data_IF_985161618730
#
_entry.id   IF_985161618730
#
_cell.length_a   1.000
_cell.length_b   1.000
_cell.length_c   1.000
_cell.angle_alpha   90.00
_cell.angle_beta   90.00
_cell.angle_gamma   90.00
#
_symmetry.space_group_name_H-M   'P 1'
#
loop_
_entity.id
_entity.type
_entity.pdbx_description
1 polymer ?
#
# COMPACT_ATOMS: atom_id res chain seq x y z
N UNK A 1 9.58 9.66 -24.13
CA UNK A 1 9.78 11.41 -24.67
C UNK A 1 8.47 11.58 -24.77
N UNK A 2 7.61 11.37 -25.97
CA UNK A 2 6.54 11.44 -26.06
C UNK A 2 4.89 11.56 -25.38
N UNK A 3 5.71 10.88 -24.52
CA UNK A 3 4.17 10.90 -23.41
C UNK A 3 4.14 12.48 -22.15
N UNK A 4 5.71 12.49 -22.02
CA UNK A 4 5.99 14.10 -21.12
C UNK A 4 6.10 14.92 -21.98
N UNK A 5 6.29 15.19 -22.88
CA UNK A 5 5.90 16.12 -24.11
C UNK A 5 4.48 16.59 -23.83
N UNK A 6 3.75 15.51 -24.34
CA UNK A 6 2.09 15.88 -24.14
C UNK A 6 1.60 15.86 -23.21
N UNK A 7 2.27 14.96 -21.83
CA UNK A 7 1.82 15.65 -20.17
C UNK A 7 2.15 17.10 -20.43
N UNK A 8 3.13 17.67 -20.47
CA UNK A 8 3.52 18.77 -20.39
C UNK A 8 3.00 20.29 -21.39
N UNK A 9 2.41 19.22 -22.64
CA UNK A 9 1.68 20.89 -23.39
C UNK A 9 0.49 20.66 -22.44
N UNK A 10 -0.15 19.51 -22.61
CA UNK A 10 -1.96 19.65 -21.71
C UNK A 10 -1.73 20.10 -20.53
N UNK A 11 -0.59 20.22 -19.46
CA UNK A 11 -0.57 20.46 -18.35
C UNK A 11 0.87 21.41 -17.81
N UNK A 12 0.62 22.03 -18.62
CA UNK A 12 1.98 23.40 -18.05
C UNK A 12 2.00 23.23 -16.91
N UNK A 13 3.37 22.88 -16.16
CA UNK A 13 3.76 22.74 -14.50
C UNK A 13 3.66 21.43 -14.20
N UNK A 14 2.57 20.18 -14.68
CA UNK A 14 2.86 19.20 -14.27
C UNK A 14 3.92 18.45 -13.56
N UNK A 15 4.17 18.16 -12.26
CA UNK A 15 5.23 17.16 -12.17
C UNK A 15 5.82 16.08 -12.52
N UNK A 16 6.24 15.86 -13.79
CA UNK A 16 6.52 14.34 -13.97
C UNK A 16 7.47 13.63 -13.16
N UNK A 17 6.90 12.11 -13.02
CA UNK A 17 7.86 11.36 -12.58
C UNK A 17 8.31 9.88 -13.10
N UNK A 18 9.97 9.56 -13.33
CA UNK A 18 10.06 8.39 -14.04
C UNK A 18 10.76 7.48 -13.09
N UNK A 19 10.56 6.44 -13.10
CA UNK A 19 11.02 5.39 -12.25
C UNK A 19 11.99 4.44 -13.23
N UNK A 20 12.92 3.88 -12.94
CA UNK A 20 14.29 3.18 -13.40
C UNK A 20 14.96 2.47 -12.65
N UNK A 21 15.48 1.23 -13.69
CA UNK A 21 16.76 0.50 -12.78
C UNK A 21 18.08 1.38 -13.45
N UNK A 22 17.86 1.72 -14.14
CA UNK A 22 19.01 2.50 -15.13
C UNK A 22 19.17 1.99 -16.66
N UNK A 23 18.31 0.69 -16.79
CA UNK A 23 18.66 0.52 -18.14
C UNK A 23 18.43 0.70 -18.83
N UNK A 24 19.47 0.84 -20.00
CA UNK A 24 19.33 1.96 -21.41
C UNK A 24 19.78 3.42 -20.96
N UNK A 25 19.83 3.55 -20.37
CA UNK A 25 20.01 5.38 -19.84
C UNK A 25 21.44 5.96 -19.93
N UNK A 26 21.49 7.06 -20.86
CA UNK A 26 22.88 7.55 -20.42
C UNK A 26 22.62 9.19 -20.68
N UNK A 27 23.75 9.41 -20.80
CA UNK A 27 23.58 11.10 -20.35
C UNK A 27 22.65 11.91 -21.25
N UNK A 28 22.75 11.39 -22.71
CA UNK A 28 22.44 11.88 -23.86
C UNK A 28 20.83 11.54 -23.62
N UNK A 29 20.33 10.82 -23.28
CA UNK A 29 19.14 10.65 -22.91
C UNK A 29 18.56 11.33 -21.91
N UNK A 30 19.41 11.68 -20.85
CA UNK A 30 18.81 12.00 -19.85
C UNK A 30 18.35 13.48 -19.88
N UNK A 31 19.80 14.09 -21.15
CA UNK A 31 19.20 15.35 -21.38
C UNK A 31 17.97 15.60 -22.21
N UNK A 32 17.76 14.45 -22.81
CA UNK A 32 16.19 14.44 -24.04
C UNK A 32 14.89 14.47 -23.02
N UNK A 33 15.15 13.25 -21.52
CA UNK A 33 14.19 13.34 -20.51
C UNK A 33 14.21 14.93 -20.34
N UNK A 34 15.15 15.68 -19.73
CA UNK A 34 14.42 17.12 -19.15
C UNK A 34 14.52 17.64 -20.35
N UNK A 35 14.19 17.86 -21.35
CA UNK A 35 14.02 19.00 -22.33
C UNK A 35 12.40 18.76 -22.82
N UNK A 36 12.17 17.05 -22.72
CA UNK A 36 10.85 16.71 -22.55
C UNK A 36 9.59 17.20 -21.50
N UNK A 37 10.54 17.77 -20.31
CA UNK A 37 9.77 17.87 -18.91
C UNK A 37 9.84 17.45 -18.31
N UNK A 38 10.54 16.09 -18.33
CA UNK A 38 10.96 15.41 -16.92
C UNK A 38 11.09 16.02 -15.62
N UNK A 39 10.37 16.03 -14.20
CA UNK A 39 10.76 16.54 -13.30
C UNK A 39 11.76 15.79 -11.92
N UNK A 40 11.32 14.58 -12.46
CA UNK A 40 12.12 13.93 -11.55
C UNK A 40 12.31 12.56 -11.36
N UNK A 41 13.52 11.61 -11.43
CA UNK A 41 13.86 10.32 -11.50
C UNK A 41 13.92 9.36 -10.64
N UNK A 42 13.48 8.92 -10.40
CA UNK A 42 13.69 8.07 -9.19
C UNK A 42 14.46 6.40 -9.83
N UNK A 43 15.78 6.16 -9.27
CA UNK A 43 16.16 4.83 -9.75
C UNK A 43 15.88 3.87 -8.53
N UNK A 44 16.00 2.39 -8.80
CA UNK A 44 15.84 1.83 -8.12
C UNK A 44 17.25 0.83 -7.81
N UNK A 45 17.60 1.47 -6.58
CA UNK A 45 19.05 0.35 -6.29
C UNK A 45 18.69 -0.73 -5.37
N UNK A 46 18.80 -1.82 -5.79
CA UNK A 46 19.15 -3.17 -5.48
C UNK A 46 20.42 -3.39 -4.76
N UNK A 47 20.57 -3.56 -3.49
CA UNK A 47 21.90 -4.04 -2.87
C UNK A 47 22.30 -5.50 -3.05
N UNK A 48 21.12 -6.46 -3.83
CA UNK A 48 20.96 -7.86 -3.66
C UNK A 48 21.92 -7.94 -5.48
N UNK A 49 21.74 -6.98 -6.12
CA UNK A 49 22.11 -7.43 -7.65
C UNK A 49 24.08 -7.36 -7.54
N UNK A 50 24.51 -7.10 -6.51
CA UNK A 50 25.65 -7.40 -6.44
C UNK A 50 26.71 -5.93 -7.20
N UNK A 51 27.81 -5.99 -6.62
CA UNK A 51 28.45 -4.49 -6.68
C UNK A 51 29.00 -4.35 -8.11
N UNK A 52 29.50 -4.52 -8.61
CA UNK A 52 29.26 -4.19 -9.94
C UNK A 52 27.87 -3.64 -10.58
N UNK A 53 26.77 -4.21 -10.12
CA UNK A 53 25.17 -3.59 -11.01
C UNK A 53 25.21 -2.38 -9.98
N UNK A 54 25.85 -1.99 -8.35
CA UNK A 54 25.06 -0.89 -8.27
C UNK A 54 26.44 0.29 -8.34
N UNK A 55 27.72 -0.36 -9.01
CA UNK A 55 28.40 0.83 -9.16
C UNK A 55 28.37 1.51 -10.70
N UNK A 56 27.58 0.43 -11.00
CA UNK A 56 26.74 1.11 -12.86
C UNK A 56 25.73 2.10 -12.49
N UNK A 57 24.61 1.95 -11.71
CA UNK A 57 23.33 2.75 -11.10
C UNK A 57 24.03 3.91 -10.86
N UNK A 58 24.98 3.99 -9.40
CA UNK A 58 25.79 5.21 -9.02
C UNK A 58 26.01 6.18 -10.07
N UNK A 59 26.62 5.84 -10.89
CA UNK A 59 27.32 6.24 -11.57
C UNK A 59 26.43 7.64 -12.16
N UNK A 60 25.32 6.39 -13.53
CA UNK A 60 23.97 7.14 -14.16
C UNK A 60 23.68 8.08 -12.84
N UNK A 61 23.35 8.01 -11.86
CA UNK A 61 22.60 8.85 -10.68
C UNK A 61 23.58 9.90 -10.22
N UNK A 62 24.87 10.16 -10.47
CA UNK A 62 25.77 11.25 -10.53
C UNK A 62 25.36 11.81 -11.74
N UNK A 63 25.62 11.28 -12.71
CA UNK A 63 25.28 11.94 -14.04
C UNK A 63 23.76 12.91 -14.27
N UNK A 64 23.00 11.83 -13.43
CA UNK A 64 21.32 12.36 -12.86
C UNK A 64 20.92 13.72 -12.50
N UNK A 65 21.77 13.66 -11.49
CA UNK A 65 21.98 14.46 -11.24
C UNK A 65 22.11 16.51 -11.30
N UNK A 66 23.06 16.08 -11.69
CA UNK A 66 23.27 17.30 -12.66
C UNK A 66 22.41 17.82 -13.94
N UNK A 67 21.67 16.94 -14.05
CA UNK A 67 20.38 17.18 -15.38
C UNK A 67 18.71 17.01 -15.02
N UNK A 68 18.84 16.35 -14.45
CA UNK A 68 17.21 16.47 -13.42
C UNK A 68 17.16 17.21 -12.71
N UNK A 69 15.86 17.88 -12.40
CA UNK A 69 15.72 18.66 -11.06
C UNK A 69 15.95 18.01 -9.89
N UNK A 70 15.26 16.71 -9.59
CA UNK A 70 14.70 16.07 -9.05
C UNK A 70 15.36 14.51 -9.05
N UNK A 71 16.62 14.01 -8.49
CA UNK A 71 16.86 12.54 -8.58
C UNK A 71 16.76 12.13 -6.98
N UNK A 72 16.16 10.87 -7.20
CA UNK A 72 15.47 10.14 -6.25
C UNK A 72 16.12 8.67 -5.81
N UNK A 73 16.32 8.18 -5.16
CA UNK A 73 16.79 6.26 -4.64
C UNK A 73 15.37 6.01 -4.45
N UNK A 74 14.48 4.34 -4.85
CA UNK A 74 14.16 3.95 -4.31
C UNK A 74 14.80 2.41 -3.72
N UNK A 75 15.12 2.46 -2.42
CA UNK A 75 16.01 1.39 -2.05
C UNK A 75 15.17 0.13 -1.25
N UNK A 76 14.57 -0.93 -1.66
CA UNK A 76 14.22 -2.34 -0.97
C UNK A 76 15.04 -2.45 0.44
N UNK A 77 14.78 -2.26 1.59
CA UNK A 77 15.83 -2.67 2.91
C UNK A 77 16.01 -3.83 3.35
N UNK A 78 17.30 -4.46 3.29
CA UNK A 78 16.86 -5.63 3.70
C UNK A 78 18.34 -5.64 5.13
N UNK A 79 17.95 -6.25 6.02
CA UNK A 79 17.91 -6.18 7.32
C UNK A 79 19.68 -6.72 7.96
N UNK A 80 19.85 -7.98 6.73
CA UNK A 80 21.65 -8.47 6.86
C UNK A 80 22.39 -7.24 6.64
N UNK A 81 21.72 -6.63 5.72
CA UNK A 81 23.11 -5.54 4.66
C UNK A 81 22.58 -3.80 5.11
N UNK A 82 22.53 -4.06 6.56
CA UNK A 82 22.49 -2.67 7.13
C UNK A 82 23.88 -1.75 7.26
N UNK A 83 24.95 -2.35 7.29
CA UNK A 83 26.29 -1.71 7.32
C UNK A 83 26.44 -1.23 6.00
N UNK A 84 26.67 -1.33 4.92
CA UNK A 84 26.45 -1.16 3.44
C UNK A 84 25.29 -0.27 2.82
N UNK A 85 24.21 -0.17 3.17
CA UNK A 85 23.41 0.82 3.25
C UNK A 85 23.49 2.07 3.95
N UNK A 86 24.44 2.10 5.54
CA UNK A 86 24.32 3.09 5.51
C UNK A 86 25.53 3.99 4.56
N UNK A 87 26.72 3.43 4.33
CA UNK A 87 27.66 3.77 3.70
C UNK A 87 27.13 4.31 2.24
N UNK A 88 26.11 3.70 1.60
CA UNK A 88 25.40 4.17 0.68
C UNK A 88 24.64 5.13 0.98
N UNK A 89 24.28 5.36 1.87
CA UNK A 89 22.93 6.41 2.42
C UNK A 89 24.30 7.79 2.19
N UNK A 90 25.24 8.33 2.99
CA UNK A 90 26.19 8.76 2.84
C UNK A 90 27.16 8.90 1.86
N UNK A 91 26.92 8.34 0.78
CA UNK A 91 27.56 8.69 -0.99
C UNK A 91 26.62 9.16 -1.65
N UNK A 92 25.10 8.56 -1.58
CA UNK A 92 23.85 9.26 -2.12
C UNK A 92 24.05 10.64 -1.54
N UNK A 93 24.18 11.35 0.01
CA UNK A 93 24.17 12.25 -0.02
C UNK A 93 25.24 13.25 -0.35
N UNK A 94 26.31 12.64 -0.82
CA UNK A 94 28.10 13.02 -1.13
C UNK A 94 27.63 13.56 -2.20
N UNK A 95 26.77 12.90 -3.09
CA UNK A 95 26.54 12.88 -4.78
C UNK A 95 25.32 14.22 -5.01
N UNK A 96 24.83 14.45 -3.92
CA UNK A 96 23.95 15.42 -4.01
C UNK A 96 22.57 14.95 -4.62
N UNK A 97 22.02 14.01 -4.47
CA UNK A 97 20.82 13.20 -4.45
C UNK A 97 20.28 13.66 -3.14
N UNK A 98 18.64 14.10 -4.07
CA UNK A 98 17.52 14.68 -3.32
C UNK A 98 16.96 14.00 -2.51
N UNK A 99 16.79 12.53 -2.26
CA UNK A 99 16.19 11.81 -1.34
C UNK A 99 16.33 10.19 -1.69
N UNK A 100 16.21 9.73 -0.45
CA UNK A 100 16.42 7.82 -0.67
C UNK A 100 14.64 7.84 -0.13
N UNK A 101 13.91 6.99 -0.92
CA UNK A 101 12.88 6.48 -0.67
C UNK A 101 13.06 4.85 0.29
N UNK A 102 13.05 4.52 1.52
CA UNK A 102 13.40 3.21 2.13
C UNK A 102 12.21 2.48 2.08
N UNK A 103 12.36 1.37 1.16
CA UNK A 103 11.18 0.36 1.13
C UNK A 103 11.22 -0.70 1.78
N UNK A 104 10.01 -1.08 3.07
CA UNK A 104 9.78 -1.82 4.04
C UNK A 104 9.51 -3.14 2.71
N UNK A 105 10.72 -4.07 3.24
CA UNK A 105 10.81 -5.35 2.20
C UNK A 105 9.23 -6.16 2.50
N UNK A 106 9.07 -6.43 1.11
CA UNK A 106 7.93 -7.62 1.86
C UNK A 106 7.98 -8.93 0.89
N UNK A 107 7.72 -10.13 1.12
CA UNK A 107 7.61 -11.45 0.03
C UNK A 107 7.18 -10.94 -0.92
N UNK A 108 7.89 -11.09 -1.94
CA UNK A 108 7.53 -10.70 -3.34
C UNK A 108 6.24 -12.20 -3.51
N UNK A 109 5.41 -12.04 -4.53
CA UNK A 109 4.26 -13.53 -4.59
C UNK A 109 4.79 -14.45 -5.97
N UNK A 110 5.90 -13.58 -6.78
CA UNK A 110 6.99 -14.62 -7.61
C UNK A 110 7.89 -14.10 -7.14
N UNK A 111 9.24 -15.55 -7.25
CA UNK A 111 10.60 -15.59 -7.09
C UNK A 111 10.60 -15.36 -5.63
N UNK A 112 10.33 -16.00 -4.90
CA UNK A 112 10.00 -15.86 -3.48
C UNK A 112 11.17 -16.86 -3.48
N UNK A 113 11.99 -18.26 -4.29
CA UNK A 113 13.22 -18.60 -3.76
C UNK A 113 14.36 -18.22 -3.37
N UNK A 114 14.99 -17.04 -3.71
CA UNK A 114 15.79 -15.95 -3.04
C UNK A 114 15.76 -15.56 -2.11
N UNK A 115 14.56 -15.27 -1.47
CA UNK A 115 14.53 -14.99 0.27
C UNK A 115 14.54 -16.36 1.02
N UNK A 116 13.70 -17.23 0.27
CA UNK A 116 13.89 -18.26 0.69
C UNK A 116 15.96 -18.49 1.13
N UNK A 117 16.35 -18.71 0.13
CA UNK A 117 17.70 -19.11 0.21
C UNK A 117 18.64 -17.85 0.85
N UNK A 118 17.89 -16.56 1.28
CA UNK A 118 19.04 -15.81 2.35
C UNK A 118 18.54 -15.94 3.63
N UNK A 119 17.76 -16.79 3.78
CA UNK A 119 16.76 -17.48 5.00
C UNK A 119 16.10 -15.79 6.11
N UNK A 120 15.62 -15.51 5.06
CA UNK A 120 14.26 -14.01 5.43
C UNK A 120 13.40 -14.96 5.87
N UNK A 121 13.06 -14.55 6.93
CA UNK A 121 11.86 -14.59 7.59
C UNK A 121 10.42 -14.21 7.39
N UNK A 122 9.87 -14.57 7.70
CA UNK A 122 8.51 -13.38 8.11
C UNK A 122 8.28 -12.90 9.41
N UNK A 123 7.88 -11.54 9.04
CA UNK A 123 7.45 -10.96 10.27
C UNK A 123 6.40 -11.69 11.28
N UNK A 124 6.54 -11.71 12.54
CA UNK A 124 5.88 -12.54 13.58
C UNK A 124 4.44 -11.95 13.28
N UNK A 125 4.24 -10.64 13.70
CA UNK A 125 2.75 -10.46 13.59
C UNK A 125 2.67 -9.25 12.49
N UNK A 126 2.35 -9.96 10.98
CA UNK A 126 2.42 -9.31 10.01
C UNK A 126 0.75 -8.89 9.84
N UNK A 127 0.31 -7.46 9.71
CA UNK A 127 -0.79 -6.61 9.24
C UNK A 127 -1.85 -7.87 8.22
N UNK A 128 -3.00 -7.49 8.52
CA UNK A 128 -3.98 -8.14 7.79
C UNK A 128 -3.65 -7.55 6.01
N UNK A 129 -3.33 -8.85 5.11
CA UNK A 129 -3.16 -8.49 3.83
C UNK A 129 -4.38 -8.86 3.13
N UNK A 130 -5.03 -8.16 2.39
CA UNK A 130 -6.33 -8.74 1.38
C UNK A 130 -5.72 -8.91 -0.06
N UNK A 131 -5.57 -9.91 -0.69
CA UNK A 131 -4.16 -10.57 -1.65
C UNK A 131 -4.74 -10.01 -2.93
N UNK A 132 -6.00 -9.99 -2.90
CA UNK A 132 -7.31 -9.29 -4.36
C UNK A 132 -6.98 -7.65 -4.45
N UNK A 133 -6.40 -7.15 -3.57
CA UNK A 133 -6.22 -5.65 -3.62
C UNK A 133 -4.98 -5.46 -4.24
N UNK A 134 -4.92 -4.06 -5.01
CA UNK A 134 -3.77 -4.06 -5.83
C UNK A 134 -2.43 -3.46 -5.33
N UNK A 135 -3.07 -3.18 -3.89
CA UNK A 135 -1.88 -2.51 -2.60
C UNK A 135 -0.98 -3.35 -2.08
N UNK A 136 -1.73 -4.89 -2.07
CA UNK A 136 -1.00 -5.91 -1.47
C UNK A 136 0.02 -6.45 -2.35
N UNK A 137 1.73 -6.03 -1.63
CA UNK A 137 2.81 -6.04 -1.57
C UNK A 137 3.57 -7.45 -1.48
N UNK A 138 2.68 -8.15 -0.85
CA UNK A 138 3.18 -9.42 0.16
C UNK A 138 3.18 -9.61 1.62
N UNK A 139 3.71 -10.03 2.00
CA UNK A 139 3.78 -10.29 3.61
C UNK A 139 5.18 -9.73 4.22
N UNK A 140 5.35 -8.85 4.80
CA UNK A 140 6.74 -7.93 5.71
C UNK A 140 7.26 -8.93 5.95
N UNK A 141 8.40 -9.20 5.29
CA UNK A 141 9.95 -9.28 5.97
C UNK A 141 10.44 -8.86 7.11
N UNK A 142 10.67 -9.70 8.65
CA UNK A 142 11.13 -9.95 9.61
C UNK A 142 12.36 -8.84 9.41
N UNK A 143 12.89 -8.26 10.40
CA UNK A 143 14.21 -7.12 10.84
C UNK A 143 14.11 -5.63 9.39
N UNK A 144 13.11 -5.57 8.29
CA UNK A 144 13.46 -4.74 7.39
C UNK A 144 12.88 -3.56 8.02
N UNK A 145 11.86 -3.35 8.87
CA UNK A 145 11.24 -2.14 9.40
C UNK A 145 12.09 -1.80 10.27
N UNK A 146 12.69 -2.20 11.12
CA UNK A 146 13.61 -2.21 12.37
C UNK A 146 15.15 -1.44 11.27
N UNK A 147 15.50 -1.98 10.42
CA UNK A 147 16.26 -1.72 9.45
C UNK A 147 16.10 -0.19 9.09
N UNK A 148 14.95 0.19 8.17
CA UNK A 148 14.69 1.54 7.87
C UNK A 148 14.16 1.99 8.25
N UNK A 149 14.12 1.80 10.14
CA UNK A 149 13.84 3.06 11.27
C UNK A 149 15.51 3.23 11.93
N UNK A 150 15.98 2.46 11.92
CA UNK A 150 17.97 2.39 12.01
C UNK A 150 18.72 3.25 11.31
N UNK A 151 18.37 2.87 10.24
CA UNK A 151 18.55 4.22 8.60
C UNK A 151 18.34 5.32 8.94
N UNK A 152 17.34 6.07 9.01
CA UNK A 152 16.54 6.96 9.65
C UNK A 152 17.30 7.89 10.76
N UNK A 153 17.33 6.71 11.95
CA UNK A 153 17.97 7.24 12.90
C UNK A 153 19.43 8.31 12.42
N UNK A 154 20.34 7.16 11.56
CA UNK A 154 21.67 7.35 11.26
C UNK A 154 21.86 8.55 10.71
N UNK A 155 20.77 8.75 9.31
CA UNK A 155 20.58 9.73 9.01
C UNK A 155 21.08 11.17 9.60
N UNK A 156 19.81 10.99 10.27
CA UNK A 156 19.86 12.35 11.37
C UNK A 156 20.91 12.46 12.32
N UNK A 157 21.37 11.57 12.81
CA UNK A 157 22.42 11.57 14.15
C UNK A 157 24.06 11.92 12.74
N UNK A 158 23.92 11.38 11.42
CA UNK A 158 25.07 11.92 10.82
C UNK A 158 25.32 13.28 10.32
N UNK A 159 23.88 13.84 10.16
CA UNK A 159 23.48 15.15 10.19
C UNK A 159 23.59 15.31 8.86
N UNK A 160 22.96 13.86 7.86
CA UNK A 160 23.50 13.99 6.21
C UNK A 160 21.88 15.32 5.52
N UNK A 161 22.17 15.78 4.85
CA UNK A 161 21.36 16.54 3.84
C UNK A 161 20.36 15.86 2.92
N UNK A 162 20.39 14.68 2.82
CA UNK A 162 19.59 14.51 1.57
C UNK A 162 18.22 13.73 2.54
N UNK A 163 17.34 14.06 1.63
CA UNK A 163 15.30 13.55 2.36
C UNK A 163 15.57 12.08 2.55
N UNK A 164 15.54 11.71 4.11
CA UNK A 164 14.86 10.40 3.72
C UNK A 164 14.09 10.01 4.14
N UNK A 165 12.59 8.96 3.60
CA UNK A 165 11.51 8.57 3.83
C UNK A 165 11.30 7.07 4.11
N UNK A 166 10.26 6.72 4.70
CA UNK A 166 10.64 5.08 4.97
C UNK A 166 8.53 5.28 4.50
N UNK A 167 9.15 4.07 3.35
CA UNK A 167 7.88 3.55 2.75
C UNK A 167 7.10 2.48 3.73
N UNK A 168 6.77 2.58 4.89
CA UNK A 168 5.86 1.02 5.33
C UNK A 168 4.92 0.78 4.59
N UNK A 169 5.41 -0.83 4.78
CA UNK A 169 4.01 -1.63 4.79
C UNK A 169 2.67 -1.49 5.69
N UNK A 170 2.72 -0.81 7.04
CA UNK A 170 1.65 -0.30 7.42
C UNK A 170 1.01 0.47 6.72
N UNK A 171 1.44 1.17 6.41
CA UNK A 171 1.04 2.78 5.43
C UNK A 171 0.29 2.14 3.88
N UNK A 172 1.05 1.05 3.61
CA UNK A 172 0.50 0.35 2.58
C UNK A 172 -0.66 -0.26 2.37
N UNK A 173 -0.80 -0.63 3.67
CA UNK A 173 -1.67 -1.77 4.07
C UNK A 173 -3.32 -0.63 4.66
N UNK A 174 -2.59 0.27 5.27
CA UNK A 174 -3.55 0.42 6.28
C UNK A 174 -4.13 2.53 5.88
N UNK A 175 -3.07 3.22 5.68
CA UNK A 175 -3.13 4.89 5.21
C UNK A 175 -3.46 4.97 3.95
N UNK A 176 -3.14 3.89 2.85
CA UNK A 176 -4.12 4.17 1.64
C UNK A 176 -4.75 3.72 1.32
N UNK A 177 -5.39 2.72 2.24
CA UNK A 177 -7.07 2.45 2.49
C UNK A 177 -7.66 3.46 3.00
N UNK A 178 -6.90 4.15 3.78
CA UNK A 178 -7.71 5.11 4.68
C UNK A 178 -8.12 6.09 3.67
N UNK A 179 -7.04 7.31 2.20
CA UNK A 179 -6.82 8.06 1.61
C UNK A 179 -8.41 7.52 0.51
N UNK A 180 -7.83 6.52 0.39
CA UNK A 180 -9.09 6.12 -0.87
C UNK A 180 -10.61 5.96 -0.04
N UNK A 181 -10.41 5.52 0.72
CA UNK A 181 -12.10 5.15 1.81
C UNK A 181 -12.65 6.23 2.03
N UNK A 182 -11.74 7.26 3.49
CA UNK A 182 -12.40 8.23 3.64
C UNK A 182 -13.12 9.30 3.42
N UNK A 183 -12.58 9.48 2.11
CA UNK A 183 -13.79 11.50 1.11
C UNK A 183 -15.08 10.47 0.90
N UNK A 184 -15.07 9.49 0.84
CA UNK A 184 -16.44 8.20 0.38
C UNK A 184 -17.41 7.94 1.26
N UNK A 185 -16.63 7.63 2.52
CA UNK A 185 -17.20 6.90 3.46
C UNK A 185 -18.79 6.93 3.79
N UNK A 186 -19.03 8.60 3.86
CA UNK A 186 -20.26 9.30 3.97
C UNK A 186 -21.27 8.70 3.27
N UNK A 187 -21.10 7.84 1.94
CA UNK A 187 -22.08 7.65 0.45
C UNK A 187 -22.72 6.21 0.89
N UNK A 188 -21.81 5.43 2.27
CA UNK A 188 -22.46 4.33 2.34
C UNK A 188 -22.70 3.99 3.34
N UNK A 189 -24.04 4.14 3.66
CA UNK A 189 -24.72 4.88 5.76
C UNK A 189 -24.50 3.10 6.09
N UNK A 190 -24.66 2.25 5.72
CA UNK A 190 -24.52 0.97 6.19
C UNK A 190 -23.39 -0.14 6.54
N UNK A 191 -22.26 0.85 5.63
CA UNK A 191 -20.46 0.58 5.66
C UNK A 191 -20.13 1.67 6.45
N UNK A 192 -19.67 0.80 7.73
CA UNK A 192 -18.41 1.40 8.88
C UNK A 192 -16.94 1.35 8.51
N UNK A 193 -16.55 2.01 8.20
CA UNK A 193 -14.85 2.37 7.98
C UNK A 193 -14.56 2.10 9.27
N UNK A 194 -14.05 0.27 9.07
CA UNK A 194 -12.88 0.28 9.88
C UNK A 194 -11.61 1.27 11.03
N UNK A 195 -11.64 1.04 12.11
CA UNK A 195 -10.54 2.01 12.55
C UNK A 195 -8.84 1.05 12.68
N UNK A 196 -8.97 -0.46 12.40
CA UNK A 196 -7.81 -0.67 12.03
C UNK A 196 -7.09 -1.06 10.92
N UNK A 197 -8.38 -1.27 10.13
CA UNK A 197 -7.83 -1.58 8.44
C UNK A 197 -8.06 -0.23 7.00
N UNK A 198 -9.76 0.36 7.76
CA UNK A 198 -10.25 1.27 7.27
C UNK A 198 -10.92 0.70 5.97
N UNK A 199 -11.16 -0.03 5.58
CA UNK A 199 -12.10 -1.08 4.92
C UNK A 199 -13.23 -0.71 5.12
N UNK A 200 -14.10 -0.03 4.48
CA UNK A 200 -15.54 -0.19 4.54
C UNK A 200 -16.30 -1.65 4.82
N UNK A 201 -16.66 -1.96 5.97
CA UNK A 201 -17.83 -3.00 6.20
C UNK A 201 -18.43 -2.75 6.49
N UNK A 202 -19.50 -4.16 6.34
CA UNK A 202 -20.97 -4.63 6.74
C UNK A 202 -21.09 -5.72 7.41
N UNK A 203 -21.94 -6.12 7.65
CA UNK A 203 -22.69 -7.57 8.19
C UNK A 203 -23.79 -8.14 6.39
N UNK A 204 -23.97 -9.14 6.46
CA UNK A 204 -24.81 -9.51 5.63
C UNK A 204 -25.17 -10.67 5.99
N UNK A 205 -26.45 -11.04 5.86
CA UNK A 205 -27.59 -12.65 6.06
C UNK A 205 -27.54 -12.86 4.42
N UNK A 206 -27.72 -14.53 4.38
CA UNK A 206 -27.83 -14.73 2.13
C UNK A 206 -29.12 -15.58 2.89
N UNK A 207 -29.69 -15.97 1.96
CA UNK A 207 -31.02 -16.88 1.75
C UNK A 207 -31.76 -17.09 2.28
N UNK A 208 -32.26 -18.14 3.28
CA UNK A 208 -33.24 -18.36 4.37
C UNK A 208 -33.08 -17.00 5.46
N UNK A 209 -31.80 -17.14 5.81
CA UNK A 209 -31.22 -16.34 7.29
C UNK A 209 -31.60 -15.00 6.65
N UNK A 210 -31.73 -14.46 5.66
CA UNK A 210 -32.70 -13.12 5.43
C UNK A 210 -33.48 -12.46 6.27
N UNK A 211 -34.64 -12.97 6.34
CA UNK A 211 -36.00 -13.07 6.77
C UNK A 211 -36.33 -13.03 8.15
N UNK A 212 -35.66 -13.60 8.99
CA UNK A 212 -35.09 -14.05 10.51
C UNK A 212 -34.47 -12.22 10.77
N UNK A 213 -33.23 -12.52 10.37
CA UNK A 213 -32.47 -11.20 10.13
C UNK A 213 -33.38 -9.98 9.98
N UNK A 214 -33.62 -9.90 8.95
CA UNK A 214 -34.34 -8.59 8.98
C UNK A 214 -35.90 -8.27 9.67
N UNK A 215 -36.85 -8.78 10.12
CA UNK A 215 -37.16 -9.30 11.56
C UNK A 215 -36.74 -8.28 12.98
N UNK A 216 -35.60 -8.88 13.10
CA UNK A 216 -35.28 -8.34 14.42
C UNK A 216 -34.41 -6.90 14.16
N UNK A 217 -33.78 -6.85 12.71
CA UNK A 217 -33.69 -5.16 12.36
C UNK A 217 -34.56 -4.18 12.23
N UNK A 218 -35.58 -4.63 11.69
CA UNK A 218 -36.69 -3.98 11.45
C UNK A 218 -37.34 -3.22 13.11
N UNK A 219 -37.76 -4.53 14.09
CA UNK A 219 -38.16 -4.23 15.19
C UNK A 219 -37.02 -3.53 16.26
N UNK A 220 -35.93 -3.33 15.77
CA UNK A 220 -34.98 -2.71 16.35
C UNK A 220 -34.66 -0.96 15.70
N UNK A 221 -35.42 -0.76 14.69
CA UNK A 221 -35.11 0.12 14.03
C UNK A 221 -33.81 0.38 13.12
N UNK A 222 -32.98 -0.52 13.08
CA UNK A 222 -31.92 -0.50 12.22
C UNK A 222 -32.03 -0.64 10.41
N UNK A 223 -31.61 0.22 10.20
CA UNK A 223 -31.47 0.37 8.44
C UNK A 223 -30.70 -0.81 7.82
N UNK A 224 -31.24 -1.23 7.10
CA UNK A 224 -30.84 -2.37 5.89
C UNK A 224 -31.15 -2.05 4.57
N UNK A 225 -30.69 -3.17 3.62
CA UNK A 225 -30.79 -3.05 2.52
C UNK A 225 -30.96 -4.44 1.57
N UNK A 226 -31.75 -4.84 1.34
CA UNK A 226 -31.88 -6.22 0.15
C UNK A 226 -31.66 -6.16 -1.19
N UNK A 227 -30.99 -7.14 -1.54
CA UNK A 227 -29.97 -7.63 -2.56
C UNK A 227 -30.43 -8.38 -3.36
N UNK A 228 -32.06 -8.76 -3.67
CA UNK A 228 -32.37 -9.67 -4.54
C UNK A 228 -31.85 -10.18 -5.58
N UNK A 229 -30.99 -9.74 -6.02
CA UNK A 229 -30.02 -10.25 -7.13
C UNK A 229 -28.81 -10.99 -6.90
N UNK A 230 -28.38 -10.51 -5.17
CA UNK A 230 -27.52 -11.58 -4.95
C UNK A 230 -27.99 -12.65 -3.44
N UNK A 231 -29.50 -12.15 -2.93
CA UNK A 231 -30.12 -13.35 -1.88
C UNK A 231 -29.41 -12.53 -1.09
N UNK A 232 -29.06 -11.65 -0.47
CA UNK A 232 -28.71 -11.02 0.26
C UNK A 232 -29.09 -9.82 0.96
N UNK A 233 -29.21 -9.43 2.57
CA UNK A 233 -29.77 -8.36 3.27
C UNK A 233 -28.43 -8.05 3.77
N UNK A 234 -27.86 -6.77 3.27
CA UNK A 234 -26.93 -6.18 4.09
C UNK A 234 -27.14 -5.13 4.89
N UNK A 235 -26.17 -4.64 6.34
CA UNK A 235 -26.86 -4.11 7.30
C UNK A 235 -25.93 -3.71 8.14
N UNK A 236 -26.05 -2.62 9.00
CA UNK A 236 -24.90 -2.49 9.29
C UNK A 236 -23.85 -3.07 10.33
N UNK A 237 -22.35 -2.94 10.55
CA UNK A 237 -21.77 -4.35 11.22
C UNK A 237 -22.20 -4.29 12.97
N UNK A 238 -22.09 -3.28 13.32
CA UNK A 238 -22.25 -2.75 14.84
C UNK A 238 -24.33 -3.68 15.58
N UNK A 239 -24.80 -3.78 14.35
CA UNK A 239 -26.00 -4.56 14.48
C UNK A 239 -26.19 -5.43 14.80
N UNK A 240 -24.54 -6.59 14.29
CA UNK A 240 -24.76 -7.73 14.73
C UNK A 240 -24.79 -8.47 16.02
N UNK A 241 -24.75 -7.61 17.01
CA UNK A 241 -24.71 -7.65 18.22
C UNK A 241 -26.33 -7.84 18.84
N UNK A 242 -27.09 -7.40 17.94
CA UNK A 242 -28.23 -7.36 18.19
C UNK A 242 -29.16 -8.38 17.91
N UNK A 243 -28.31 -9.96 17.12
CA UNK A 243 -28.69 -10.73 16.91
C UNK A 243 -28.45 -11.98 17.43
N UNK A 244 -27.69 -11.61 18.91
CA UNK A 244 -26.71 -12.67 19.83
C UNK A 244 -27.99 -12.94 20.84
N UNK A 245 -29.29 -12.31 20.97
CA UNK A 245 -30.10 -12.61 22.16
C UNK A 245 -31.40 -13.69 21.28
N UNK A 246 -31.18 -13.85 20.05
CA UNK A 246 -32.46 -14.71 18.96
C UNK A 246 -32.03 -15.15 18.10
N UNK A 247 -30.85 -15.07 17.57
CA UNK A 247 -30.16 -15.66 16.65
C UNK A 247 -28.50 -15.98 16.31
N UNK A 248 -28.44 -16.52 17.73
CA UNK A 248 -27.16 -16.80 18.11
C UNK A 248 -25.70 -16.82 17.04
N UNK A 249 -26.78 -18.20 16.07
CA UNK A 249 -26.05 -19.58 15.23
C UNK A 249 -26.35 -18.90 14.03
N UNK A 250 -27.25 -18.09 13.69
CA UNK A 250 -27.31 -17.80 12.18
C UNK A 250 -25.90 -17.41 11.43
N UNK A 251 -26.37 -17.91 10.24
CA UNK A 251 -24.91 -17.52 9.17
C UNK A 251 -24.79 -16.17 8.28
N UNK A 252 -24.08 -15.51 8.99
CA UNK A 252 -24.07 -14.26 8.25
C UNK A 252 -22.34 -14.16 7.75
N UNK A 253 -22.20 -12.77 7.14
CA UNK A 253 -21.00 -12.62 6.13
C UNK A 253 -20.61 -11.11 7.05
N UNK A 254 -19.19 -10.81 7.51
CA UNK A 254 -18.60 -9.55 6.97
C UNK A 254 -17.59 -9.09 5.94
N UNK A 255 -18.62 -8.48 4.93
CA UNK A 255 -17.87 -7.82 3.86
C UNK A 255 -17.17 -6.61 4.33
N UNK A 256 -15.88 -6.51 2.97
CA UNK A 256 -15.33 -5.80 3.44
C UNK A 256 -15.21 -4.90 1.57
N UNK A 257 -15.02 -4.02 1.74
CA UNK A 257 -15.22 -2.85 0.46
C UNK A 257 -14.47 -1.56 0.34
N UNK A 258 -13.76 -1.43 -0.68
CA UNK A 258 -13.43 -0.05 -1.13
C UNK A 258 -14.00 0.57 -1.81
N UNK A 259 -13.98 1.75 -1.83
CA UNK A 259 -14.14 2.73 -3.11
C UNK A 259 -12.87 2.99 -3.81
N UNK A 260 -13.01 2.58 -5.41
CA UNK A 260 -12.10 2.51 -6.17
C UNK A 260 -12.69 3.74 -7.21
N UNK A 261 -12.00 4.43 -7.99
CA UNK A 261 -12.36 4.91 -9.56
C UNK A 261 -12.05 4.25 -10.22
N UNK A 262 -13.18 4.23 -11.41
CA UNK A 262 -13.73 3.84 -12.43
C UNK A 262 -14.33 4.12 -13.34
N UNK A 263 -13.58 4.31 -14.67
CA UNK A 263 -14.63 5.27 -15.89
C UNK A 263 -14.89 6.24 -15.47
N UNK A 264 -13.99 6.88 -14.66
CA UNK A 264 -14.37 8.23 -14.09
C UNK A 264 -16.01 8.79 -13.14
N UNK A 265 -16.06 7.47 -12.44
CA UNK A 265 -17.02 7.67 -11.06
C UNK A 265 -15.73 6.42 -10.04
N UNK A 266 -16.57 7.10 -8.64
CA UNK A 266 -15.77 5.89 -7.79
C UNK A 266 -17.22 5.24 -7.42
N UNK A 267 -16.16 4.21 -7.53
CA UNK A 267 -17.46 2.87 -7.43
C UNK A 267 -16.96 2.10 -5.87
N UNK A 268 -17.88 1.17 -5.32
CA UNK A 268 -17.61 0.69 -4.16
C UNK A 268 -17.19 -1.10 -4.74
N UNK A 269 -16.18 -1.59 -4.65
CA UNK A 269 -16.06 -2.91 -4.72
C UNK A 269 -15.76 -3.50 -3.54
N UNK A 270 -16.26 -4.92 -3.60
CA UNK A 270 -16.42 -5.77 -2.48
C UNK A 270 -15.49 -6.45 -2.92
N UNK A 271 -14.27 -7.08 -1.61
CA UNK A 271 -13.46 -7.33 -1.71
C UNK A 271 -13.08 -8.80 -1.37
N UNK A 272 -14.04 -8.82 -0.30
CA UNK A 272 -14.15 -10.15 0.79
C UNK A 272 -15.20 -10.48 1.23
N UNK A 273 -15.47 -11.78 1.69
CA UNK A 273 -16.75 -11.71 2.54
C UNK A 273 -16.13 -13.19 3.52
N UNK A 274 -16.25 -12.54 4.91
CA UNK A 274 -15.67 -13.69 6.56
C UNK A 274 -16.99 -13.96 6.88
N UNK A 275 -17.20 -15.60 6.67
CA UNK A 275 -17.94 -15.73 7.31
C UNK A 275 -18.12 -16.17 8.60
N UNK A 276 -19.30 -15.61 9.25
CA UNK A 276 -19.30 -15.45 11.11
C UNK A 276 -20.49 -16.12 11.22
N UNK A 277 -20.83 -15.45 12.53
CA UNK A 277 -21.94 -16.10 13.26
C UNK A 277 -22.30 -14.72 14.20
N UNK A 278 -23.55 -13.86 14.27
CA UNK A 278 -23.68 -13.37 15.87
C UNK A 278 -22.68 -13.96 17.41
N UNK A 279 -23.35 -15.25 17.71
CA UNK A 279 -22.08 -15.66 19.00
C UNK A 279 -20.70 -15.32 18.36
N UNK A 280 -19.74 -15.90 17.54
CA UNK A 280 -18.79 -15.89 17.18
C UNK A 280 -18.22 -14.68 16.41
N UNK A 281 -18.40 -13.48 16.78
CA UNK A 281 -18.41 -12.32 15.69
C UNK A 281 -17.54 -11.46 17.13
N UNK A 282 -16.66 -10.61 16.73
CA UNK A 282 -16.25 -10.11 17.99
C UNK A 282 -15.85 -8.58 17.37
N UNK A 283 -16.75 -7.72 17.66
CA UNK A 283 -16.85 -6.70 16.95
C UNK A 283 -15.18 -5.87 17.40
N UNK A 284 -14.63 -5.76 18.62
CA UNK A 284 -13.37 -5.29 19.09
C UNK A 284 -12.30 -5.96 18.03
N UNK A 285 -12.58 -6.77 17.57
CA UNK A 285 -11.30 -7.67 16.59
C UNK A 285 -11.21 -7.31 15.51
N UNK A 286 -12.82 -7.33 15.23
CA UNK A 286 -13.17 -6.87 13.51
C UNK A 286 -13.31 -5.75 13.19
N UNK A 287 -13.32 -4.28 14.02
CA UNK A 287 -13.78 -3.54 14.10
C UNK A 287 -12.04 -2.57 13.84
#
# INVERSE_FOLDING_TARGET
MAFFERAWELFPGVHSRLYTSGAGLDGALLTRLRGAGLSEIRFSVKTDEGAVAIEEVLALIGEAVGVIPDVMVEMPVMSDELGFMKELLVRLDRMGVRGVNLLELGFPLFNGEEFVRRDLKLKGEPYRVLYDYAYAAGLPVAGSEEACLALLRFAREEGLSIGVHYCSMENKHTGQVYRQNAPYAGRYPLRLMSRRDHFLKSAKAFGVDRAPVREVLAREGVAFEDRDDLDSTEFPLDAVALLRGGLPDIELAVSYAICEPRDGEIILRELRLDRTTPSTFDFARDW
#
